data_IF_655016781327
#
_entry.id   IF_655016781327
#
_cell.length_a   1.000
_cell.length_b   1.000
_cell.length_c   1.000
_cell.angle_alpha   90.00
_cell.angle_beta   90.00
_cell.angle_gamma   90.00
#
_symmetry.space_group_name_H-M   'P 1'
#
loop_
_entity.id
_entity.type
_entity.pdbx_description
1 polymer ?
#
# COMPACT_ATOMS: atom_id res chain seq x y z
N UNK A 1 -8.44 7.43 -42.43
CA UNK A 1 -8.05 5.83 -41.23
C UNK A 1 -7.03 6.12 -40.83
N UNK A 2 -7.13 6.50 -39.43
CA UNK A 2 -5.94 5.83 -38.70
C UNK A 2 -5.36 4.49 -38.84
N UNK A 3 -4.09 4.33 -38.97
CA UNK A 3 -3.32 2.81 -39.07
C UNK A 3 -2.99 2.35 -37.85
N UNK A 4 -3.97 0.67 -38.44
CA UNK A 4 -4.01 -0.55 -36.95
C UNK A 4 -2.79 -0.96 -36.06
N UNK A 5 -1.28 0.44 -36.42
CA UNK A 5 -0.33 0.02 -35.49
C UNK A 5 -0.73 0.77 -34.24
N UNK A 6 -1.74 1.95 -33.78
CA UNK A 6 -1.74 2.30 -32.56
C UNK A 6 -3.02 2.29 -31.49
N UNK A 7 -3.45 0.91 -31.89
CA UNK A 7 -4.24 0.01 -31.74
C UNK A 7 -3.89 -1.10 -30.41
N UNK A 8 -2.74 -0.51 -29.67
CA UNK A 8 -2.59 -1.65 -28.38
C UNK A 8 -3.86 -1.42 -27.31
N UNK A 9 -5.09 -2.07 -27.29
CA UNK A 9 -5.98 -1.93 -26.62
C UNK A 9 -5.68 -1.29 -25.12
N UNK A 10 -6.36 -0.57 -25.40
CA UNK A 10 -6.51 0.34 -23.94
C UNK A 10 -6.68 -0.42 -22.81
N UNK A 11 -5.74 -1.17 -22.03
CA UNK A 11 -6.26 -2.15 -20.81
C UNK A 11 -6.33 -0.82 -19.44
N UNK A 12 -7.47 -1.23 -19.19
CA UNK A 12 -7.86 -0.76 -18.16
C UNK A 12 -6.98 -0.88 -16.94
N UNK A 13 -6.04 0.30 -16.94
CA UNK A 13 -4.90 0.43 -16.09
C UNK A 13 -5.82 0.73 -14.95
N UNK A 14 -6.28 0.57 -13.11
CA UNK A 14 -6.69 0.83 -12.46
C UNK A 14 -5.65 2.78 -12.46
N UNK A 15 -6.86 3.43 -11.90
CA UNK A 15 -6.30 5.11 -11.51
C UNK A 15 -6.23 5.29 -10.13
N UNK A 16 -5.71 5.81 -9.70
CA UNK A 16 -5.91 6.68 -8.03
C UNK A 16 -6.22 7.88 -7.86
N UNK A 17 -7.21 8.55 -7.50
CA UNK A 17 -7.94 9.77 -7.56
C UNK A 17 -7.46 10.60 -6.41
N UNK A 18 -6.57 9.77 -5.43
CA UNK A 18 -6.24 10.56 -4.45
C UNK A 18 -5.82 9.14 -3.07
N UNK A 19 -4.37 9.65 -2.86
CA UNK A 19 -3.80 8.74 -1.74
C UNK A 19 -4.04 9.86 -0.51
N UNK A 20 -4.14 8.99 0.55
CA UNK A 20 -4.12 10.07 1.77
C UNK A 20 -3.45 8.98 3.02
N UNK A 21 -2.41 9.44 4.17
CA UNK A 21 -1.79 8.57 4.94
C UNK A 21 -2.09 9.48 6.03
N UNK A 22 -2.33 8.66 7.05
CA UNK A 22 -2.56 9.01 8.53
C UNK A 22 -1.56 8.87 9.56
N UNK A 23 -0.40 9.94 9.43
CA UNK A 23 0.61 9.79 10.24
C UNK A 23 0.22 10.66 11.38
N UNK A 24 -0.14 9.90 12.63
CA UNK A 24 -0.08 10.75 14.11
C UNK A 24 1.02 11.32 14.14
N UNK A 25 1.31 12.96 14.49
CA UNK A 25 2.90 13.49 14.39
C UNK A 25 3.33 13.18 15.63
N UNK A 26 5.00 13.37 15.90
CA UNK A 26 5.37 12.91 17.13
C UNK A 26 4.75 13.58 18.09
N UNK A 27 4.55 14.75 17.90
CA UNK A 27 4.22 15.76 19.12
C UNK A 27 2.51 15.62 19.74
N UNK A 28 2.06 14.66 18.79
CA UNK A 28 0.61 14.44 19.43
C UNK A 28 0.68 13.25 20.30
N UNK A 29 -0.39 13.11 21.38
CA UNK A 29 -0.31 12.04 22.25
C UNK A 29 -1.26 10.74 22.06
N UNK A 30 -1.17 10.18 20.77
CA UNK A 30 -1.71 9.36 19.88
C UNK A 30 -0.46 8.31 19.16
N UNK A 31 0.72 8.57 19.21
CA UNK A 31 1.94 7.37 19.14
C UNK A 31 3.09 7.76 19.90
N UNK A 32 3.78 6.96 20.28
CA UNK A 32 5.17 6.66 20.45
C UNK A 32 5.84 6.21 19.56
N UNK A 33 7.25 7.02 19.25
CA UNK A 33 7.97 6.98 18.05
C UNK A 33 9.32 5.70 19.31
N UNK A 34 9.19 4.71 18.96
CA UNK A 34 9.31 3.10 19.47
C UNK A 34 10.82 3.07 18.38
N UNK A 35 12.49 3.61 19.01
CA UNK A 35 13.47 3.40 18.36
C UNK A 35 14.08 2.32 19.15
N UNK A 36 13.34 0.78 18.37
CA UNK A 36 14.56 0.59 19.11
C UNK A 36 16.03 -0.27 18.19
N UNK A 37 17.20 -0.80 18.52
CA UNK A 37 18.67 -0.81 18.02
C UNK A 37 18.29 -2.64 18.23
N UNK A 38 17.07 -2.99 16.98
CA UNK A 38 16.69 -4.57 16.86
C UNK A 38 17.46 -5.08 15.72
N UNK A 39 17.49 -6.23 15.55
CA UNK A 39 18.18 -6.94 14.05
C UNK A 39 17.14 -6.69 12.97
N UNK A 40 16.46 -5.47 12.98
CA UNK A 40 15.22 -5.39 11.93
C UNK A 40 15.69 -4.19 10.82
N UNK A 41 16.46 -3.62 10.99
CA UNK A 41 16.97 -2.20 10.23
C UNK A 41 15.82 -1.08 10.57
N UNK A 42 14.84 -1.27 11.25
CA UNK A 42 13.88 -0.38 11.18
C UNK A 42 14.49 0.68 11.97
N UNK A 43 14.43 2.04 11.63
CA UNK A 43 14.79 3.47 12.26
C UNK A 43 14.20 3.53 13.06
N UNK A 44 12.59 3.78 13.26
CA UNK A 44 11.73 4.01 14.21
C UNK A 44 10.15 3.14 14.40
N UNK A 45 9.53 3.06 15.12
CA UNK A 45 8.03 2.67 14.74
C UNK A 45 7.23 2.98 15.09
N UNK A 46 5.95 3.50 14.57
CA UNK A 46 4.48 4.59 15.46
C UNK A 46 3.93 3.44 16.14
N UNK A 47 3.80 3.43 17.45
CA UNK A 47 3.09 2.38 18.09
C UNK A 47 1.77 3.94 18.00
N UNK A 48 0.29 3.23 17.81
CA UNK A 48 -0.80 3.57 18.59
C UNK A 48 -1.07 3.86 20.15
N UNK A 49 -1.04 4.89 20.65
CA UNK A 49 -1.18 5.25 22.09
C UNK A 49 -2.77 4.21 22.65
N UNK A 50 -2.77 4.01 24.02
CA UNK A 50 -4.40 3.29 23.96
C UNK A 50 -5.25 4.41 24.01
N UNK A 51 -6.75 4.03 23.28
CA UNK A 51 -7.66 4.94 22.55
C UNK A 51 -7.77 5.00 21.22
N UNK A 52 -6.70 5.02 20.59
CA UNK A 52 -6.67 4.88 19.42
C UNK A 52 -6.87 3.81 18.54
N UNK A 53 -7.91 3.37 18.25
CA UNK A 53 -8.80 2.09 17.26
C UNK A 53 -7.66 2.53 15.60
N UNK A 54 -8.22 0.82 15.44
CA UNK A 54 -8.23 1.16 13.84
C UNK A 54 -8.81 1.87 12.71
N UNK A 55 -10.57 1.59 13.47
CA UNK A 55 -10.95 2.73 12.49
C UNK A 55 -10.92 4.40 12.63
N UNK A 56 -10.02 4.56 13.96
CA UNK A 56 -10.24 6.01 14.04
C UNK A 56 -8.75 6.50 12.28
N UNK A 57 -7.73 5.10 12.76
CA UNK A 57 -6.25 5.72 12.05
C UNK A 57 -6.72 5.30 10.39
N UNK A 58 -8.06 4.27 10.01
CA UNK A 58 -8.41 4.60 8.88
C UNK A 58 -8.92 5.69 8.48
N UNK A 59 -10.04 5.71 9.12
CA UNK A 59 -11.04 7.39 8.87
C UNK A 59 -10.34 8.77 8.37
N UNK A 60 -8.87 8.24 9.65
CA UNK A 60 -7.93 10.08 9.39
C UNK A 60 -7.32 9.63 7.84
N UNK A 61 -6.96 8.44 7.49
CA UNK A 61 -6.17 8.48 5.78
C UNK A 61 -7.39 8.51 4.90
N UNK A 62 -8.15 7.78 5.12
CA UNK A 62 -9.74 8.27 4.50
C UNK A 62 -10.13 9.79 4.45
N UNK A 63 -10.19 10.63 5.00
CA UNK A 63 -10.27 12.29 5.53
C UNK A 63 -9.26 12.22 4.23
N UNK A 64 -7.95 12.20 4.73
CA UNK A 64 -6.63 12.91 3.68
C UNK A 64 -6.68 12.15 1.74
N UNK A 65 -7.23 11.01 1.44
CA UNK A 65 -7.46 10.46 0.66
C UNK A 65 -8.57 10.94 -0.49
N UNK A 66 -10.19 11.78 0.03
CA UNK A 66 -10.84 12.07 -0.08
C UNK A 66 -10.79 13.68 -0.53
N UNK A 67 -9.77 14.17 0.24
CA UNK A 67 -9.50 15.77 0.01
C UNK A 67 -8.37 15.91 -1.12
N UNK A 68 -7.15 15.12 -0.92
CA UNK A 68 -6.54 14.57 -2.10
C UNK A 68 -7.30 14.21 -3.73
N UNK A 69 -8.33 13.63 -3.50
CA UNK A 69 -8.65 13.44 -4.65
C UNK A 69 -10.28 14.35 -5.08
N UNK A 70 -10.19 15.46 -3.92
CA UNK A 70 -11.22 16.41 -4.54
C UNK A 70 -12.53 15.72 -4.21
N UNK A 71 -12.60 14.76 -3.43
CA UNK A 71 -14.19 13.74 -3.57
C UNK A 71 -15.01 13.98 -2.62
N UNK A 72 -16.34 13.89 -2.34
CA UNK A 72 -16.87 14.16 -1.67
C UNK A 72 -17.05 12.40 -0.87
N UNK A 73 -17.72 11.98 0.28
CA UNK A 73 -17.66 10.89 0.43
C UNK A 73 -18.91 10.20 0.14
N UNK A 74 -20.08 10.92 -0.34
CA UNK A 74 -21.23 10.42 -0.98
C UNK A 74 -21.08 10.12 -2.23
N UNK A 75 -20.11 10.14 -3.15
CA UNK A 75 -20.03 10.18 -3.86
C UNK A 75 -19.41 8.79 -4.84
N UNK A 76 -18.92 8.03 -3.32
CA UNK A 76 -18.13 7.14 -3.63
C UNK A 76 -19.00 5.86 -3.32
N UNK A 77 -18.53 4.48 -3.83
CA UNK A 77 -19.18 3.10 -4.06
C UNK A 77 -19.23 1.96 -2.82
N UNK A 78 -18.22 1.60 -2.68
CA UNK A 78 -17.86 0.52 -1.45
C UNK A 78 -16.77 0.54 -0.43
N UNK A 79 -16.69 1.03 0.65
CA UNK A 79 -15.47 0.95 1.46
C UNK A 79 -14.84 -0.26 1.49
N UNK A 80 -13.46 -0.92 1.04
CA UNK A 80 -12.84 -1.97 2.04
C UNK A 80 -11.83 -1.28 2.79
N UNK A 81 -11.77 -1.97 4.04
CA UNK A 81 -10.79 -2.22 4.80
C UNK A 81 -9.68 -3.46 4.67
N UNK A 82 -8.66 -3.31 4.29
CA UNK A 82 -7.66 -4.53 4.63
C UNK A 82 -7.04 -4.05 5.87
N UNK A 83 -7.56 -5.04 7.19
CA UNK A 83 -6.56 -5.17 8.69
C UNK A 83 -6.69 -6.66 9.25
N UNK A 84 -5.88 -6.84 9.69
CA UNK A 84 -5.85 -8.38 10.88
C UNK A 84 -5.92 -8.20 12.01
N UNK A 85 -6.38 -6.69 12.47
CA UNK A 85 -6.34 -5.94 13.84
C UNK A 85 -7.79 -5.14 13.88
N UNK A 86 -8.86 -5.82 13.49
CA UNK A 86 -10.28 -4.78 13.86
C UNK A 86 -10.55 -4.92 14.97
N UNK A 87 -10.71 -3.61 15.51
CA UNK A 87 -11.32 -3.06 16.70
C UNK A 87 -11.93 -4.03 17.68
N UNK A 88 -13.51 -4.79 16.96
CA UNK A 88 -14.05 -5.44 17.03
C UNK A 88 -14.39 -6.50 16.29
N UNK A 89 -14.79 -8.01 16.56
CA UNK A 89 -15.45 -9.10 15.78
C UNK A 89 -16.28 -8.92 14.92
N UNK A 90 -17.25 -7.93 15.53
CA UNK A 90 -18.41 -7.53 14.71
C UNK A 90 -18.96 -6.39 15.09
N UNK A 91 -19.65 -5.08 14.43
CA UNK A 91 -19.39 -4.97 12.87
C UNK A 91 -18.01 -5.18 12.13
N UNK A 92 -18.36 -5.27 10.59
CA UNK A 92 -16.73 -5.10 9.86
C UNK A 92 -16.07 -3.78 10.13
N UNK A 93 -14.50 -3.50 10.41
CA UNK A 93 -14.23 -2.52 10.30
C UNK A 93 -14.78 -1.48 9.48
N UNK A 94 -15.00 -2.20 8.10
CA UNK A 94 -15.19 -0.90 7.03
C UNK A 94 -16.65 -0.24 7.75
N UNK A 95 -17.65 -1.00 8.51
CA UNK A 95 -18.74 0.08 8.59
C UNK A 95 -18.05 0.49 9.97
N UNK A 96 -17.10 0.34 10.57
CA UNK A 96 -16.49 1.16 11.89
C UNK A 96 -16.20 2.47 11.48
N UNK A 97 -15.28 2.16 10.05
CA UNK A 97 -14.52 3.69 9.57
C UNK A 97 -15.61 4.14 8.90
N UNK A 98 -16.65 3.68 8.30
CA UNK A 98 -17.43 4.25 7.18
C UNK A 98 -18.43 5.39 8.59
N UNK A 99 -18.95 5.07 10.01
CA UNK A 99 -19.44 5.80 11.05
C UNK A 99 -18.42 6.87 11.32
N UNK A 100 -17.25 6.01 11.48
CA UNK A 100 -16.12 7.04 11.99
C UNK A 100 -15.80 8.47 10.69
N UNK A 101 -16.13 8.04 9.40
CA UNK A 101 -16.06 9.51 8.65
C UNK A 101 -17.17 9.87 8.33
N UNK A 102 -18.47 10.15 8.92
CA UNK A 102 -19.58 10.23 8.74
C UNK A 102 -20.66 10.46 7.40
N UNK A 103 -20.21 8.93 6.85
CA UNK A 103 -21.27 9.22 5.66
C UNK A 103 -22.19 7.98 5.80
N UNK A 104 -22.68 8.00 4.93
CA UNK A 104 -23.90 7.14 4.42
C UNK A 104 -23.66 5.94 3.18
N UNK A 105 -22.61 6.51 2.93
CA UNK A 105 -22.26 4.98 1.63
C UNK A 105 -20.89 5.40 1.28
N UNK A 106 -19.61 4.87 1.07
CA UNK A 106 -18.46 4.87 -0.30
C UNK A 106 -17.35 4.40 -0.31
N UNK A 107 -16.56 3.74 -1.40
CA UNK A 107 -15.37 3.97 -2.08
C UNK A 107 -14.15 4.69 -1.14
N UNK A 108 -13.49 3.37 0.05
CA UNK A 108 -12.38 3.97 0.92
C UNK A 108 -11.30 2.53 0.96
N UNK A 109 -10.52 2.87 -0.21
CA UNK A 109 -9.48 1.51 0.16
C UNK A 109 -8.80 2.21 1.25
N UNK A 110 -9.07 1.81 2.72
CA UNK A 110 -8.00 2.19 3.58
C UNK A 110 -7.33 0.51 4.42
N UNK A 111 -6.06 0.87 4.17
CA UNK A 111 -5.55 -0.51 4.83
C UNK A 111 -4.79 -0.01 5.78
N UNK A 112 -5.09 -0.40 7.01
CA UNK A 112 -4.46 0.06 8.43
C UNK A 112 -3.71 -1.07 8.90
N UNK A 113 -2.56 -0.92 9.26
CA UNK A 113 -1.73 -1.96 9.75
C UNK A 113 -0.30 -1.32 10.39
N UNK A 114 -0.26 -1.75 11.46
CA UNK A 114 0.21 -1.23 12.90
C UNK A 114 0.26 -2.35 14.33
N UNK A 115 1.35 -3.04 14.20
CA UNK A 115 1.03 -4.20 15.19
C UNK A 115 1.71 -3.69 15.84
N UNK A 116 0.67 -3.78 17.51
CA UNK A 116 1.34 -3.13 18.93
C UNK A 116 2.59 -4.39 19.30
N UNK A 117 2.63 -5.39 18.67
CA UNK A 117 3.93 -6.26 18.74
C UNK A 117 4.21 -6.55 17.56
N UNK A 118 5.87 -6.67 17.89
CA UNK A 118 6.38 -6.87 16.65
C UNK A 118 5.95 -8.64 16.01
N UNK A 119 5.34 -8.54 14.80
CA UNK A 119 5.01 -10.27 14.52
C UNK A 119 6.14 -10.40 14.00
N UNK A 120 6.23 -11.65 14.89
CA UNK A 120 7.53 -12.87 14.07
C UNK A 120 7.57 -13.15 12.76
N UNK A 121 8.10 -13.01 11.80
CA UNK A 121 8.02 -13.70 10.52
C UNK A 121 7.27 -14.67 11.08
N UNK A 122 5.97 -15.31 10.21
CA UNK A 122 6.04 -16.18 10.34
C UNK A 122 6.65 -17.19 9.40
N UNK A 123 6.82 -18.09 9.71
CA UNK A 123 7.69 -18.97 8.44
C UNK A 123 7.19 -19.62 7.37
N UNK A 124 6.50 -18.82 6.92
CA UNK A 124 5.92 -19.25 5.11
C UNK A 124 7.68 -19.35 4.85
N UNK A 125 6.99 -20.20 3.98
CA UNK A 125 8.43 -20.71 2.93
C UNK A 125 9.01 -19.79 2.47
N UNK A 126 10.43 -19.09 2.68
CA UNK A 126 10.67 -17.66 1.86
C UNK A 126 10.66 -18.10 0.49
N UNK A 127 11.21 -18.87 0.17
CA UNK A 127 11.02 -19.76 -1.12
C UNK A 127 10.04 -19.68 -1.94
N UNK A 128 8.72 -19.85 -1.23
CA UNK A 128 7.40 -20.01 -1.54
C UNK A 128 6.91 -18.74 -1.79
N UNK A 129 7.18 -17.80 -1.15
CA UNK A 129 6.80 -16.10 -1.17
C UNK A 129 7.29 -15.45 -2.36
N UNK A 130 8.92 -15.75 -2.13
CA UNK A 130 9.60 -15.38 -3.65
C UNK A 130 8.63 -15.76 -4.90
N UNK A 131 8.43 -17.25 -5.20
CA UNK A 131 7.76 -17.72 -6.17
C UNK A 131 6.72 -17.36 -5.98
N UNK A 132 5.63 -17.34 -5.34
CA UNK A 132 4.11 -16.75 -5.48
C UNK A 132 4.70 -15.28 -5.83
N UNK A 133 5.16 -14.21 -5.81
CA UNK A 133 5.36 -12.96 -5.85
C UNK A 133 5.60 -12.86 -7.53
N UNK A 134 6.57 -14.20 -7.63
CA UNK A 134 6.79 -14.04 -9.29
C UNK A 134 5.83 -14.70 -10.58
N UNK A 135 4.57 -15.42 -9.49
CA UNK A 135 3.70 -15.85 -10.42
C UNK A 135 2.14 -14.74 -10.30
N UNK A 136 1.77 -13.23 -9.48
CA UNK A 136 1.55 -12.51 -9.41
C UNK A 136 2.08 -11.44 -10.22
N UNK A 137 3.34 -11.07 -10.30
CA UNK A 137 3.77 -10.04 -10.90
C UNK A 137 3.61 -10.78 -12.43
N UNK A 138 4.04 -11.73 -13.12
CA UNK A 138 3.70 -12.38 -14.20
C UNK A 138 1.92 -12.55 -14.73
N UNK A 139 1.27 -12.83 -13.72
CA UNK A 139 0.40 -12.76 -14.38
C UNK A 139 -0.85 -11.87 -13.98
N UNK A 140 -0.33 -10.51 -13.36
CA UNK A 140 -0.56 -8.91 -13.32
C UNK A 140 -0.03 -8.44 -14.51
N UNK A 141 1.14 -8.67 -14.86
CA UNK A 141 1.71 -7.85 -16.36
C UNK A 141 1.01 -8.67 -17.55
N UNK A 142 0.44 -10.05 -17.29
CA UNK A 142 0.05 -10.78 -18.32
C UNK A 142 -1.39 -10.40 -18.77
N UNK A 143 -2.32 -10.02 -17.72
CA UNK A 143 -3.82 -9.34 -17.72
C UNK A 143 -3.24 -8.20 -18.22
N UNK A 144 -2.10 -7.22 -18.36
CA UNK A 144 -2.50 -5.63 -18.49
C UNK A 144 -1.47 -5.67 -20.29
N UNK A 145 -0.90 -6.66 -20.01
CA UNK A 145 -0.70 -6.92 -21.66
C UNK A 145 0.73 -6.04 -22.10
N UNK A 146 1.47 -6.18 -20.87
CA UNK A 146 3.00 -5.52 -20.65
C UNK A 146 3.62 -6.83 -20.05
N UNK A 147 5.50 -5.81 -20.21
CA UNK A 147 6.40 -6.74 -19.91
C UNK A 147 6.82 -5.87 -19.06
N UNK A 148 8.07 -6.75 -17.99
CA UNK A 148 8.17 -6.17 -17.06
C UNK A 148 9.44 -5.26 -17.08
N UNK A 149 10.13 -5.06 -18.42
CA UNK A 149 11.00 -4.33 -18.49
C UNK A 149 9.91 -2.49 -19.20
N UNK A 150 8.74 -2.81 -19.53
CA UNK A 150 8.00 -1.41 -19.31
C UNK A 150 7.49 -0.87 -17.82
N UNK A 151 8.01 -1.60 -16.85
CA UNK A 151 7.23 -1.30 -15.21
C UNK A 151 7.99 0.17 -15.00
N UNK A 152 7.80 1.23 -14.93
CA UNK A 152 8.80 2.22 -14.03
C UNK A 152 8.94 2.08 -13.03
N UNK A 153 8.32 1.75 -11.93
CA UNK A 153 8.71 1.47 -10.80
C UNK A 153 8.13 0.56 -10.42
N UNK A 154 8.41 -0.36 -9.33
CA UNK A 154 7.67 -1.18 -8.40
C UNK A 154 8.29 -1.30 -7.05
N UNK A 155 6.88 -0.66 -6.24
CA UNK A 155 6.28 -0.65 -5.21
C UNK A 155 6.51 -1.86 -3.94
N UNK A 156 7.45 -2.21 -3.34
CA UNK A 156 7.67 -3.61 -2.43
C UNK A 156 7.08 -3.29 -1.19
N UNK A 157 6.17 -4.65 -0.95
CA UNK A 157 6.40 -5.09 0.28
C UNK A 157 7.45 -4.55 1.34
N UNK A 158 6.79 -3.70 2.04
CA UNK A 158 7.92 -3.29 3.23
C UNK A 158 8.30 -4.50 4.80
N UNK A 159 7.33 -5.01 4.82
CA UNK A 159 6.80 -5.68 5.79
C UNK A 159 7.77 -7.11 5.61
N UNK A 160 8.14 -7.56 4.33
CA UNK A 160 8.92 -8.13 3.79
C UNK A 160 10.53 -8.32 2.84
N UNK A 161 10.92 -7.31 3.25
CA UNK A 161 11.84 -6.36 2.22
C UNK A 161 12.84 -7.87 1.91
N UNK A 162 13.32 -8.58 2.61
CA UNK A 162 14.04 -9.81 2.04
C UNK A 162 13.51 -10.46 1.17
N UNK A 163 12.04 -10.67 0.86
CA UNK A 163 11.35 -11.56 -0.09
C UNK A 163 11.22 -10.61 -1.32
N UNK A 164 11.00 -9.11 -1.17
CA UNK A 164 10.99 -8.29 -2.42
C UNK A 164 12.29 -8.18 -2.94
N UNK A 165 13.44 -7.75 -2.44
CA UNK A 165 14.93 -8.02 -2.71
C UNK A 165 15.25 -9.40 -3.51
N UNK A 166 15.32 -10.33 -3.03
CA UNK A 166 15.41 -11.86 -3.37
C UNK A 166 14.64 -12.06 -4.55
N UNK A 167 12.99 -11.31 -4.98
CA UNK A 167 12.45 -11.31 -6.14
C UNK A 167 12.93 -10.50 -6.98
N UNK A 168 13.42 -9.46 -6.79
CA UNK A 168 14.22 -8.15 -7.54
C UNK A 168 15.39 -8.75 -8.39
N UNK A 169 15.91 -9.51 -7.72
CA UNK A 169 17.28 -9.80 -7.76
C UNK A 169 16.95 -11.23 -9.62
N UNK A 170 16.00 -12.18 -8.69
CA UNK A 170 15.56 -13.49 -9.58
C UNK A 170 15.24 -12.89 -11.20
N UNK A 171 14.29 -11.02 -11.06
CA UNK A 171 13.59 -11.18 -12.18
C UNK A 171 14.37 -9.99 -12.70
N UNK A 172 16.10 -9.78 -12.57
CA UNK A 172 16.28 -8.90 -13.08
C UNK A 172 16.36 -7.63 -13.03
N UNK A 173 15.18 -7.05 -12.08
CA UNK A 173 15.27 -5.28 -11.88
C UNK A 173 15.89 -4.87 -11.37
N UNK A 174 16.11 -3.99 -11.94
CA UNK A 174 17.26 -2.86 -11.86
C UNK A 174 16.95 -1.94 -10.28
N UNK A 175 18.07 -1.82 -9.41
CA UNK A 175 18.06 -1.20 -8.33
C UNK A 175 16.88 0.32 -7.71
N UNK A 176 17.28 0.82 -8.89
CA UNK A 176 16.75 2.13 -8.89
C UNK A 176 15.09 2.06 -8.91
N UNK A 177 14.50 0.96 -9.57
CA UNK A 177 13.23 0.63 -9.92
C UNK A 177 12.50 0.03 -8.70
N UNK A 178 13.20 -0.21 -7.61
CA UNK A 178 12.60 -0.90 -6.81
C UNK A 178 12.46 0.27 -5.64
N UNK A 179 11.64 0.28 -5.20
CA UNK A 179 10.83 1.25 -4.02
C UNK A 179 10.88 0.58 -2.52
N UNK A 180 11.56 0.29 -2.13
CA UNK A 180 11.65 -0.21 -0.63
C UNK A 180 12.42 0.31 0.23
N UNK A 181 12.41 0.68 1.06
CA UNK A 181 12.51 1.58 2.81
C UNK A 181 12.37 0.80 4.47
N UNK A 182 12.61 0.03 4.46
CA UNK A 182 12.16 -0.90 5.43
C UNK A 182 12.86 0.16 7.00
N UNK A 183 13.74 0.75 6.22
CA UNK A 183 13.73 1.97 7.34
C UNK A 183 12.80 2.86 8.28
N UNK A 184 12.06 3.08 6.88
CA UNK A 184 10.83 4.27 7.73
C UNK A 184 9.48 3.81 8.21
N UNK A 185 9.31 2.53 7.72
CA UNK A 185 7.63 2.00 7.96
C UNK A 185 7.83 1.00 8.50
N UNK A 186 8.66 0.25 9.47
CA UNK A 186 8.46 -0.64 10.09
C UNK A 186 7.46 -1.67 9.94
N UNK A 187 6.49 -2.30 10.87
CA UNK A 187 5.53 -3.43 10.53
C UNK A 187 3.97 -2.47 10.47
N UNK A 188 3.78 -1.95 9.18
CA UNK A 188 2.78 -1.30 9.02
C UNK A 188 1.77 -2.25 8.22
N UNK A 189 2.27 -3.64 8.27
CA UNK A 189 1.34 -4.86 7.47
C UNK A 189 0.82 -4.62 6.62
N UNK A 190 -0.31 -4.49 5.68
CA UNK A 190 -0.97 -4.60 4.73
C UNK A 190 -1.04 -3.09 4.13
N UNK A 191 -1.03 -2.04 4.94
CA UNK A 191 -0.46 -0.66 5.09
C UNK A 191 1.13 -0.25 4.41
N UNK A 192 2.24 -1.43 4.36
CA UNK A 192 3.28 -0.51 4.41
C UNK A 192 3.27 -0.61 2.61
N UNK A 193 3.00 -1.31 1.85
CA UNK A 193 2.72 -0.72 0.23
C UNK A 193 2.40 0.44 -0.45
N UNK A 194 0.96 0.27 0.18
CA UNK A 194 0.20 1.83 -0.09
C UNK A 194 1.09 3.13 0.72
N UNK A 195 1.32 3.23 1.64
CA UNK A 195 2.48 3.95 2.69
C UNK A 195 3.62 4.21 1.65
N UNK A 196 4.38 3.52 1.10
CA UNK A 196 5.43 3.57 0.34
C UNK A 196 4.94 4.12 -1.05
N UNK A 197 3.94 3.82 -1.73
CA UNK A 197 3.56 4.50 -3.18
C UNK A 197 2.97 5.83 -2.70
N UNK A 198 2.48 5.98 -1.38
CA UNK A 198 2.02 8.11 -0.80
C UNK A 198 3.52 8.59 -0.90
N UNK A 199 4.74 8.04 -0.26
CA UNK A 199 6.11 8.11 0.04
C UNK A 199 6.62 8.93 -1.30
N UNK A 200 7.00 7.40 -2.44
CA UNK A 200 7.51 7.94 -3.40
C UNK A 200 6.23 8.91 -4.21
N UNK A 201 5.53 9.17 -4.44
CA UNK A 201 4.45 10.37 -4.67
C UNK A 201 5.05 11.22 -4.25
N UNK A 202 5.05 11.52 -3.27
CA UNK A 202 5.69 13.36 -2.24
C UNK A 202 7.27 13.30 -2.21
N UNK A 203 7.43 12.36 -2.42
CA UNK A 203 9.57 12.43 -2.73
C UNK A 203 9.88 12.36 -4.66
N UNK A 204 8.71 12.82 -5.42
CA UNK A 204 8.95 13.16 -6.73
C UNK A 204 9.46 11.90 -7.38
N UNK A 205 9.14 10.25 -6.70
CA UNK A 205 9.73 9.08 -7.56
C UNK A 205 8.49 8.66 -8.12
N UNK A 206 7.07 9.17 -8.30
CA UNK A 206 6.31 9.04 -9.26
C UNK A 206 6.00 9.92 -10.49
N UNK A 207 6.24 9.70 -11.95
CA UNK A 207 5.80 10.66 -12.70
C UNK A 207 4.47 10.62 -13.39
N UNK A 208 3.86 11.38 -13.52
CA UNK A 208 2.32 10.97 -14.66
C UNK A 208 3.17 10.41 -15.83
N UNK A 209 2.20 9.19 -16.22
CA UNK A 209 1.94 7.79 -17.30
C UNK A 209 3.01 7.51 -16.77
N UNK A 210 3.48 6.70 -15.57
CA UNK A 210 4.20 5.82 -15.29
C UNK A 210 3.35 4.61 -15.28
N UNK A 211 4.42 3.59 -15.34
CA UNK A 211 3.57 1.96 -15.13
C UNK A 211 4.08 1.65 -14.18
N UNK A 212 3.35 1.61 -12.87
CA UNK A 212 3.54 1.35 -11.14
C UNK A 212 3.29 -0.16 -11.36
N UNK A 213 4.23 -1.04 -10.91
CA UNK A 213 3.43 -2.19 -9.88
C UNK A 213 3.57 -2.57 -8.63
N UNK A 214 2.52 -2.46 -7.61
CA UNK A 214 2.50 -2.66 -6.59
C UNK A 214 2.53 -4.21 -6.34
N UNK A 215 3.29 -4.48 -4.74
CA UNK A 215 3.81 -5.50 -4.35
C UNK A 215 3.17 -6.19 -3.40
N UNK A 216 2.52 -7.18 -2.68
CA UNK A 216 2.16 -7.40 -1.19
C UNK A 216 2.73 -8.94 -0.74
N UNK A 217 2.96 -8.94 -0.08
CA UNK A 217 2.92 -10.57 0.87
C UNK A 217 2.81 -10.61 1.72
N UNK A 218 2.58 -11.95 2.50
CA UNK A 218 2.04 -12.07 3.68
C UNK A 218 1.91 -13.52 3.80
N UNK A 219 2.05 -13.58 5.73
CA UNK A 219 1.92 -14.95 6.00
C UNK A 219 0.37 -15.60 6.10
N UNK A 220 0.17 -16.87 5.62
CA UNK A 220 -0.83 -17.39 5.10
C UNK A 220 -0.37 -18.76 4.23
N UNK A 221 0.14 -18.87 3.25
CA UNK A 221 1.25 -17.66 2.51
C UNK A 221 0.40 -16.70 1.41
N UNK A 222 0.18 -15.60 0.95
CA UNK A 222 -0.72 -14.91 0.31
C UNK A 222 -0.06 -13.70 -0.20
N UNK A 223 0.04 -13.88 -1.76
CA UNK A 223 0.93 -12.54 -2.24
C UNK A 223 -0.19 -12.10 -3.36
N UNK A 224 -0.12 -10.96 -3.68
CA UNK A 224 -0.71 -10.30 -4.92
C UNK A 224 0.15 -9.24 -5.59
N UNK A 225 -0.04 -8.64 -6.31
CA UNK A 225 0.39 -7.95 -7.49
C UNK A 225 -0.33 -7.01 -8.37
N UNK A 226 -0.76 -5.81 -8.51
CA UNK A 226 -1.34 -4.48 -8.79
C UNK A 226 -0.59 -3.95 -9.77
N UNK A 227 -0.62 -3.67 -11.06
CA UNK A 227 -0.64 -2.65 -11.73
C UNK A 227 -1.38 -1.48 -12.22
N UNK A 228 -0.33 -0.30 -11.93
CA UNK A 228 -1.54 1.41 -12.48
C UNK A 228 -0.86 2.35 -13.28
N UNK A 229 -1.51 2.51 -14.07
CA UNK A 229 -0.76 3.90 -15.03
C UNK A 229 -0.74 5.03 -13.67
N UNK A 230 0.61 5.59 -13.38
CA UNK A 230 0.36 6.62 -11.98
C UNK A 230 -0.38 7.54 -13.53
N UNK A 231 -1.52 8.50 -12.75
CA UNK A 231 -1.85 9.68 -13.44
C UNK A 231 -0.99 10.81 -12.01
N UNK A 232 -0.85 12.11 -12.53
CA UNK A 232 -0.71 13.21 -11.59
C UNK A 232 -1.47 13.36 -10.31
N UNK A 233 -1.61 12.59 -9.58
CA UNK A 233 -2.75 12.10 -8.18
C UNK A 233 -2.61 13.29 -6.97
N UNK A 234 -3.13 13.88 -6.79
CA UNK A 234 -2.90 15.00 -5.44
C UNK A 234 -2.27 13.80 -4.18
N UNK A 235 -1.33 14.03 -3.64
CA UNK A 235 -1.28 13.10 -2.29
C UNK A 235 -1.49 14.24 -1.16
N UNK A 236 -1.96 13.80 -0.10
CA UNK A 236 -2.36 14.53 1.36
C UNK A 236 -2.50 14.01 2.71
N UNK A 237 -1.95 14.54 3.62
CA UNK A 237 -1.57 13.74 4.94
C UNK A 237 -1.70 14.15 5.72
N UNK A 238 -2.80 13.26 6.94
CA UNK A 238 -3.54 13.93 8.01
C UNK A 238 -2.71 13.64 9.19
#
# INVERSE_FOLDING_TARGET
>A
MPSLAHARQAVALGSIAGIGVNRPGADVALARRVSGTDLTGVSYRVQAQHGVSTASLAAGAARAALRAANAELATVGMIVVGTSSPDVLWPSAAAAVLRAVNGGSGVLATVSGGSARPARPGNGDRRTLVEGVGEAVTGCLTKAGLRLDEVDLVVGDQSSPEVMQDWSRQAGLASNRLLLDPSQYGALLAAAPLTALHDGAVAGRLQDGMIVLVLECGSGPVWAAACLRWQKTRVDQW
#
